data_IF_421948629796
#
_entry.id   IF_421948629796
#
_cell.length_a   1.000
_cell.length_b   1.000
_cell.length_c   1.000
_cell.angle_alpha   90.00
_cell.angle_beta   90.00
_cell.angle_gamma   90.00
#
_symmetry.space_group_name_H-M   'P 1'
#
loop_
_entity.id
_entity.type
_entity.pdbx_description
1 polymer ?
#
# COMPACT_ATOMS: atom_id res chain seq x y z
N UNK A 1 12.92 34.64 3.69
CA UNK A 1 12.14 33.50 3.15
C UNK A 1 12.29 32.35 2.91
N UNK A 2 11.55 31.55 4.05
CA UNK A 2 11.77 30.24 3.62
C UNK A 2 11.57 29.45 2.35
N UNK A 3 12.20 28.85 1.79
CA UNK A 3 11.92 28.17 0.10
C UNK A 3 11.55 26.96 0.13
N UNK A 4 10.65 27.04 -0.48
CA UNK A 4 9.51 25.85 -0.35
C UNK A 4 9.88 24.61 -0.37
N UNK A 5 11.38 24.31 -1.13
CA UNK A 5 11.82 23.06 -0.80
C UNK A 5 12.34 22.76 0.61
N UNK A 6 12.61 23.82 1.71
CA UNK A 6 13.11 23.61 2.47
C UNK A 6 11.74 22.70 3.64
N UNK A 7 10.02 24.12 3.43
CA UNK A 7 9.30 23.72 4.06
C UNK A 7 8.83 22.25 3.69
N UNK A 8 9.36 21.55 2.93
CA UNK A 8 8.59 20.08 2.65
C UNK A 8 9.22 19.20 3.67
N UNK A 9 11.05 19.72 3.74
CA UNK A 9 11.40 18.79 4.46
C UNK A 9 10.89 18.66 5.96
N UNK A 10 9.95 18.39 6.54
CA UNK A 10 9.76 18.05 7.96
C UNK A 10 10.86 18.39 8.75
N UNK A 11 11.64 17.05 8.71
CA UNK A 11 12.63 16.14 9.19
C UNK A 11 13.48 17.10 9.67
N UNK A 12 13.56 18.65 8.83
CA UNK A 12 14.91 19.52 8.95
C UNK A 12 14.57 20.10 9.68
N UNK A 13 14.08 20.35 10.60
CA UNK A 13 13.59 20.61 12.12
C UNK A 13 12.78 19.68 13.29
N UNK A 14 11.96 19.31 12.29
CA UNK A 14 11.07 18.60 13.44
C UNK A 14 11.74 16.65 13.42
N UNK A 15 11.88 16.39 14.70
CA UNK A 15 12.05 15.02 15.09
C UNK A 15 11.10 13.93 14.77
N UNK A 16 11.01 13.17 13.86
CA UNK A 16 9.95 12.13 13.95
C UNK A 16 9.60 11.05 14.77
N UNK A 17 8.72 10.34 15.25
CA UNK A 17 8.83 9.37 16.20
C UNK A 17 9.81 8.06 16.11
N UNK A 18 10.15 8.08 17.27
CA UNK A 18 10.86 6.95 17.34
C UNK A 18 10.45 5.26 17.30
N UNK A 19 9.41 4.84 16.47
CA UNK A 19 8.65 3.96 16.34
C UNK A 19 9.12 3.14 15.02
N UNK A 20 8.44 1.67 14.86
CA UNK A 20 8.95 0.68 13.64
C UNK A 20 8.47 1.31 12.69
N UNK A 21 7.14 2.22 12.42
CA UNK A 21 6.45 2.68 11.36
C UNK A 21 7.23 3.73 10.42
N UNK A 22 7.65 4.46 11.29
CA UNK A 22 8.64 5.81 10.85
C UNK A 22 10.15 5.33 10.71
N UNK A 23 10.52 4.25 11.53
CA UNK A 23 11.87 3.66 10.86
C UNK A 23 12.04 3.31 9.96
N UNK A 24 10.91 2.48 9.94
CA UNK A 24 10.76 1.72 8.16
C UNK A 24 10.67 2.31 6.85
N UNK A 25 9.39 3.07 7.33
CA UNK A 25 9.03 4.01 6.07
C UNK A 25 10.39 5.57 6.15
N UNK A 26 11.15 5.37 5.25
CA UNK A 26 11.80 6.53 4.58
C UNK A 26 11.79 7.60 4.03
N UNK A 27 9.94 7.56 3.77
CA UNK A 27 9.49 8.94 3.16
C UNK A 27 9.38 10.25 3.43
N UNK A 28 8.99 11.19 2.39
CA UNK A 28 8.91 12.76 3.65
C UNK A 28 7.78 12.42 4.09
N UNK A 29 7.69 13.27 5.25
CA UNK A 29 6.28 12.92 6.33
C UNK A 29 5.03 13.30 5.51
N UNK A 30 5.64 14.81 4.66
CA UNK A 30 3.87 15.30 3.71
C UNK A 30 3.69 13.90 3.02
N UNK A 31 4.25 13.08 2.99
CA UNK A 31 3.06 11.93 1.75
C UNK A 31 2.31 11.11 2.93
N UNK A 32 2.61 11.17 4.48
CA UNK A 32 1.53 10.92 5.49
C UNK A 32 0.63 12.00 5.89
N UNK A 33 1.10 13.15 6.32
CA UNK A 33 0.77 13.83 7.47
C UNK A 33 0.34 15.08 6.60
N UNK A 34 -0.75 15.64 6.73
CA UNK A 34 -1.42 17.25 6.14
C UNK A 34 -0.72 18.14 7.36
N UNK A 35 -0.46 19.23 6.42
CA UNK A 35 -0.56 20.51 7.36
C UNK A 35 -1.60 21.17 8.18
N UNK A 36 -2.70 20.99 7.22
CA UNK A 36 -4.20 21.25 8.02
C UNK A 36 -4.58 20.25 8.80
N UNK A 37 -4.33 19.26 8.80
CA UNK A 37 -4.82 18.40 9.66
C UNK A 37 -3.57 16.66 9.63
N UNK A 38 -2.59 17.09 10.74
CA UNK A 38 -1.56 15.78 10.85
C UNK A 38 -2.37 14.77 11.60
N UNK A 39 -3.27 14.55 12.08
CA UNK A 39 -3.45 12.98 12.45
C UNK A 39 -5.37 13.22 12.38
N UNK A 40 -6.01 11.83 11.62
CA UNK A 40 -5.22 10.82 11.21
C UNK A 40 -4.01 10.87 10.12
N UNK A 41 -3.36 10.35 9.74
CA UNK A 41 -2.17 9.97 8.93
C UNK A 41 -3.22 9.38 7.67
N UNK A 42 -2.84 9.75 6.80
CA UNK A 42 -3.59 9.07 5.45
C UNK A 42 -2.31 9.00 3.84
N UNK A 43 -2.19 7.79 3.80
CA UNK A 43 -0.76 7.68 2.72
C UNK A 43 -2.03 7.09 1.33
N UNK A 44 -1.73 8.11 0.68
CA UNK A 44 -2.58 7.37 -1.09
C UNK A 44 -1.42 6.14 -1.36
N UNK A 45 -2.69 5.10 -1.36
CA UNK A 45 -2.15 3.77 -2.00
C UNK A 45 -2.89 3.39 -3.79
N UNK A 46 -3.11 4.36 -4.12
CA UNK A 46 -3.73 3.83 -5.63
C UNK A 46 -2.35 4.07 -6.36
N UNK A 47 -1.12 4.28 -6.48
CA UNK A 47 -0.19 3.77 -6.84
C UNK A 47 0.43 2.02 -7.06
N UNK A 48 -0.13 1.53 -5.99
CA UNK A 48 0.38 0.21 -4.93
C UNK A 48 -0.58 -0.82 -5.23
N UNK A 49 -1.89 -0.84 -3.54
CA UNK A 49 -2.71 -1.64 -4.28
C UNK A 49 -4.05 -0.75 -3.64
N UNK A 50 -5.44 -0.68 -4.88
CA UNK A 50 -6.33 0.23 -4.39
C UNK A 50 -7.00 -0.17 -2.98
N UNK A 51 -6.71 0.89 -2.26
CA UNK A 51 -7.79 0.32 -1.00
C UNK A 51 -9.64 0.48 -1.44
N UNK A 52 -10.14 -0.20 -2.08
CA UNK A 52 -11.70 0.13 -1.61
C UNK A 52 -11.97 -1.27 -1.22
N UNK A 53 -13.55 -1.43 -1.33
CA UNK A 53 -14.38 -2.39 -1.13
C UNK A 53 -14.02 -3.16 0.88
N UNK A 54 -13.82 -4.31 1.09
CA UNK A 54 -13.27 -5.34 2.07
C UNK A 54 -11.67 -4.62 2.36
N UNK A 55 -11.12 -4.47 1.29
CA UNK A 55 -9.24 -4.18 1.51
C UNK A 55 -9.27 -2.63 1.95
N UNK A 56 -10.40 -1.49 2.06
CA UNK A 56 -10.49 -0.54 3.06
C UNK A 56 -10.43 -0.81 4.40
N UNK A 57 -9.22 -1.31 4.81
CA UNK A 57 -9.30 -1.51 6.36
C UNK A 57 -8.06 -0.99 7.00
N UNK A 58 -7.61 -1.32 8.49
CA UNK A 58 -6.23 -0.42 9.29
C UNK A 58 -5.18 -1.28 8.80
N UNK A 59 -4.54 -0.38 8.30
CA UNK A 59 -2.83 -0.22 7.84
C UNK A 59 -2.83 -1.98 8.21
N UNK A 60 -2.49 -1.93 9.67
CA UNK A 60 -2.00 -3.54 10.09
C UNK A 60 -2.93 -4.36 10.40
N UNK A 61 -3.84 -4.61 8.83
CA UNK A 61 -4.63 -5.71 8.63
C UNK A 61 -3.65 -6.39 7.85
N UNK A 62 -3.26 -5.40 6.57
CA UNK A 62 -2.31 -6.01 5.50
C UNK A 62 -0.91 -5.95 6.08
N UNK A 63 -0.15 -4.91 6.54
CA UNK A 63 1.12 -4.99 7.17
C UNK A 63 0.67 -5.37 8.09
N UNK A 64 1.38 -6.31 9.13
CA UNK A 64 1.44 -7.20 10.39
C UNK A 64 3.12 -7.02 10.66
N UNK A 65 2.94 -6.85 11.92
CA UNK A 65 4.00 -6.42 12.75
C UNK A 65 4.45 -5.40 12.74
N UNK A 66 3.79 -4.01 12.50
CA UNK A 66 4.14 -3.24 11.54
C UNK A 66 5.33 -2.65 10.83
N UNK A 67 5.27 -3.95 10.46
CA UNK A 67 6.04 -3.87 8.71
C UNK A 67 5.31 -3.38 7.33
N UNK A 68 5.92 -2.45 7.20
CA UNK A 68 4.72 -1.57 6.17
C UNK A 68 5.89 -1.41 4.87
N UNK A 69 6.30 -2.47 4.42
CA UNK A 69 7.06 -2.87 3.70
C UNK A 69 6.97 -4.11 2.81
N UNK A 70 6.19 -4.77 3.92
CA UNK A 70 5.82 -6.29 3.45
C UNK A 70 4.54 -6.32 3.43
N UNK A 71 3.60 -7.44 2.96
CA UNK A 71 2.20 -7.52 3.17
C UNK A 71 1.98 -9.05 2.38
N UNK A 72 0.71 -9.66 2.61
CA UNK A 72 0.34 -11.28 2.07
C UNK A 72 -1.19 -11.16 2.36
N UNK A 73 -1.43 -12.09 0.88
CA UNK A 73 -2.40 -11.87 0.54
C UNK A 73 -3.62 -13.34 1.40
N UNK A 74 -2.19 -14.55 1.23
CA UNK A 74 -2.52 -15.82 2.21
C UNK A 74 -3.21 -15.52 3.73
N UNK A 75 -3.28 -14.12 4.19
CA UNK A 75 -4.05 -14.05 5.66
C UNK A 75 -5.52 -14.02 5.67
N UNK A 76 -5.85 -13.69 4.36
CA UNK A 76 -7.69 -13.62 4.40
C UNK A 76 -8.11 -13.88 3.07
N UNK A 77 -7.22 -14.30 1.81
CA UNK A 77 -7.56 -15.19 0.95
C UNK A 77 -6.92 -16.47 1.05
N UNK A 78 -7.17 -17.14 0.09
CA UNK A 78 -6.66 -18.66 0.06
C UNK A 78 -5.32 -18.98 0.46
N UNK A 79 -5.15 -19.85 1.29
CA UNK A 79 -4.07 -20.28 2.86
C UNK A 79 -3.06 -21.21 2.04
N UNK A 80 -3.33 -21.36 0.79
CA UNK A 80 -2.01 -22.10 0.17
C UNK A 80 -1.81 -21.87 -1.39
N UNK A 81 -0.28 -22.13 -1.53
CA UNK A 81 0.02 -21.46 -2.73
C UNK A 81 -0.46 -22.32 -3.89
N UNK A 82 -0.52 -23.78 -3.30
CA UNK A 82 -0.93 -25.02 -3.80
C UNK A 82 -1.99 -25.13 -4.81
N UNK A 83 -2.99 -24.24 -3.69
CA UNK A 83 -4.76 -23.85 -4.39
C UNK A 83 -4.67 -23.13 -5.29
N UNK A 84 -4.04 -21.68 -5.24
CA UNK A 84 -3.99 -20.36 -5.41
C UNK A 84 -3.31 -20.79 -7.03
N UNK A 85 -2.37 -21.72 -7.62
CA UNK A 85 -1.43 -22.14 -8.45
C UNK A 85 -2.49 -23.09 -9.30
N UNK A 86 -3.04 -23.77 -9.03
CA UNK A 86 -4.03 -24.53 -9.43
C UNK A 86 -5.30 -24.00 -10.66
N UNK A 87 -5.53 -23.07 -9.97
CA UNK A 87 -7.30 -21.77 -10.11
C UNK A 87 -6.14 -21.21 -11.79
N UNK A 88 -4.90 -20.65 -11.61
CA UNK A 88 -4.02 -19.64 -12.13
C UNK A 88 -3.81 -20.44 -13.55
N UNK A 89 -3.55 -21.82 -13.20
CA UNK A 89 -2.57 -22.64 -14.25
C UNK A 89 -3.78 -22.94 -15.25
N UNK A 90 -5.19 -23.11 -15.07
CA UNK A 90 -6.59 -23.38 -15.96
C UNK A 90 -6.43 -22.33 -16.88
N UNK A 91 -6.17 -20.28 -15.96
CA UNK A 91 -6.29 -19.46 -17.03
C UNK A 91 -4.72 -19.40 -17.54
N UNK A 92 -3.80 -20.00 -17.55
CA UNK A 92 -2.51 -19.96 -18.19
C UNK A 92 -1.67 -19.34 -17.72
N UNK A 93 -1.56 -18.80 -16.45
CA UNK A 93 -0.96 -17.56 -15.71
C UNK A 93 0.00 -18.99 -14.66
N UNK A 94 1.16 -18.64 -14.63
CA UNK A 94 2.31 -19.47 -13.66
C UNK A 94 3.12 -18.94 -13.45
N UNK A 95 3.29 -17.17 -13.55
CA UNK A 95 3.76 -16.51 -12.72
C UNK A 95 2.87 -15.47 -11.81
N UNK A 96 2.81 -15.53 -10.86
CA UNK A 96 1.51 -14.73 -9.79
C UNK A 96 2.07 -14.54 -8.49
N UNK A 97 3.45 -14.56 -8.34
CA UNK A 97 4.47 -14.36 -7.16
C UNK A 97 3.56 -12.81 -6.58
N UNK A 98 3.40 -12.02 -7.46
CA UNK A 98 3.36 -10.34 -7.12
C UNK A 98 1.58 -10.23 -7.53
N UNK A 99 1.08 -10.70 -6.57
CA UNK A 99 -0.42 -10.64 -6.28
C UNK A 99 -1.02 -9.50 -7.28
N UNK A 100 -0.31 -8.23 -6.52
CA UNK A 100 -0.79 -6.60 -7.19
C UNK A 100 -0.64 -6.63 -9.26
N UNK A 101 0.10 -7.15 -9.53
CA UNK A 101 0.78 -6.61 -10.81
C UNK A 101 -0.33 -7.07 -11.78
N UNK A 102 -1.39 -7.94 -10.98
CA UNK A 102 -2.98 -8.04 -11.92
C UNK A 102 -3.71 -7.97 -11.03
N UNK A 103 -3.70 -8.37 -10.02
CA UNK A 103 -5.08 -7.63 -8.83
C UNK A 103 -5.01 -6.57 -8.40
N UNK A 104 -4.66 -5.25 -8.46
CA UNK A 104 -4.72 -3.80 -8.17
C UNK A 104 -5.66 -3.45 -7.46
N UNK A 105 -6.55 -3.74 -7.53
CA UNK A 105 -8.28 -3.56 -6.42
C UNK A 105 -8.84 -4.72 -6.76
N UNK A 106 -10.11 -4.64 -5.33
CA UNK A 106 -11.03 -5.49 -5.37
C UNK A 106 -12.05 -5.53 -6.43
N UNK A 107 -11.72 -4.96 -7.65
CA UNK A 107 -13.18 -5.32 -8.68
C UNK A 107 -12.23 -5.91 -9.61
N UNK A 108 -12.70 -6.93 -9.53
CA UNK A 108 -12.90 -7.75 -11.07
C UNK A 108 -13.58 -7.21 -12.52
N UNK A 109 -11.97 -6.67 -13.06
CA UNK A 109 -12.33 -5.68 -14.48
C UNK A 109 -11.37 -4.97 -15.04
N UNK A 110 -10.43 -4.51 -13.89
CA UNK A 110 -9.63 -3.17 -14.22
C UNK A 110 -8.75 -3.11 -15.40
N UNK A 111 -9.24 -3.82 -16.04
CA UNK A 111 -8.18 -3.94 -17.43
C UNK A 111 -8.72 -3.81 -19.18
N UNK A 112 -9.82 -3.05 -19.22
CA UNK A 112 -10.13 -2.32 -20.36
C UNK A 112 -10.26 -0.95 -20.46
N UNK A 113 -9.52 -0.34 -21.30
CA UNK A 113 -8.96 0.97 -21.82
C UNK A 113 -10.06 1.97 -21.51
N UNK A 114 -9.86 3.15 -22.01
CA UNK A 114 -11.01 4.26 -21.64
C UNK A 114 -10.73 4.19 -23.52
N UNK A 115 -11.91 3.61 -24.30
CA UNK A 115 -12.27 4.08 -25.31
C UNK A 115 -13.73 4.69 -25.42
N UNK A 116 -13.66 6.00 -25.64
CA UNK A 116 -14.88 6.90 -25.94
C UNK A 116 -14.30 8.44 -26.26
#
# INVERSE_FOLDING_TARGET
MVETAIRNKCASCHRGPDDDMHRSLKEECSKCHGTNQWLPATFDHTAYFVLDRDHNSRCSTCHMDNNYRSYTCYGCHEHTVSNISEEHREEGISNFTNCVSCHKSAEEGGGEGEDD
#
